data_IF_569920434767
#
_entry.id   IF_569920434767
#
_cell.length_a   1.000
_cell.length_b   1.000
_cell.length_c   1.000
_cell.angle_alpha   90.00
_cell.angle_beta   90.00
_cell.angle_gamma   90.00
#
_symmetry.space_group_name_H-M   'P 1'
#
loop_
_entity.id
_entity.type
_entity.pdbx_description
1 polymer ?
#
# COMPACT_ATOMS: atom_id res chain seq x y z
N UNK A 1 21.91 26.50 27.07
CA UNK A 1 21.86 26.02 24.98
C UNK A 1 20.53 26.01 24.67
N UNK A 2 19.84 27.12 23.66
CA UNK A 2 18.72 27.03 23.11
C UNK A 2 18.98 26.68 21.94
N UNK A 3 17.78 25.70 21.63
CA UNK A 3 17.77 25.00 20.44
C UNK A 3 17.30 25.85 19.69
N UNK A 4 18.30 25.92 18.26
CA UNK A 4 18.12 27.20 17.66
C UNK A 4 16.74 27.16 16.83
N UNK A 5 15.93 28.20 16.96
CA UNK A 5 14.49 28.41 16.31
C UNK A 5 14.44 27.19 14.88
N UNK A 6 15.78 27.28 14.38
CA UNK A 6 15.95 26.69 13.05
C UNK A 6 15.51 25.33 12.51
N UNK A 7 16.36 24.66 13.64
CA UNK A 7 16.32 23.41 13.81
C UNK A 7 14.62 22.85 14.43
N UNK A 8 14.38 23.84 15.02
CA UNK A 8 12.31 23.01 15.43
C UNK A 8 11.85 22.71 13.96
N UNK A 9 12.28 23.56 13.63
CA UNK A 9 11.08 23.92 12.01
C UNK A 9 11.44 23.02 11.05
N UNK A 10 12.49 22.43 11.14
CA UNK A 10 13.03 21.41 10.53
C UNK A 10 12.93 19.82 10.73
N UNK A 11 13.02 19.67 12.32
CA UNK A 11 12.06 18.45 12.74
C UNK A 11 10.42 18.53 12.18
N UNK A 12 9.89 19.57 12.34
CA UNK A 12 8.57 19.49 12.19
C UNK A 12 8.20 19.37 11.17
N UNK A 13 8.75 20.02 9.92
CA UNK A 13 8.85 19.64 8.40
C UNK A 13 8.75 18.30 8.14
N UNK A 14 9.71 17.75 8.93
CA UNK A 14 10.30 15.96 8.65
C UNK A 14 9.33 15.46 8.89
N UNK A 15 8.84 15.41 10.23
CA UNK A 15 7.56 14.98 10.96
C UNK A 15 6.73 15.01 10.05
N UNK A 16 6.32 15.94 9.76
CA UNK A 16 5.19 16.51 8.31
C UNK A 16 5.05 15.36 7.43
N UNK A 17 6.10 15.43 6.88
CA UNK A 17 6.83 14.27 5.68
C UNK A 17 6.37 12.99 5.73
N UNK A 18 7.11 12.79 6.92
CA UNK A 18 6.77 11.34 7.45
C UNK A 18 5.52 10.69 7.77
N UNK A 19 4.28 11.60 8.34
CA UNK A 19 3.03 11.25 8.41
C UNK A 19 2.46 11.49 7.29
N UNK A 20 2.84 12.07 6.18
CA UNK A 20 1.98 12.13 5.07
C UNK A 20 2.06 10.77 4.21
N UNK A 21 3.88 10.71 4.23
CA UNK A 21 4.14 9.13 3.92
C UNK A 21 2.86 7.62 4.37
N UNK A 22 2.82 8.10 5.67
CA UNK A 22 2.59 6.97 6.32
C UNK A 22 0.99 7.05 6.11
N UNK A 23 0.37 7.98 5.96
CA UNK A 23 -1.37 7.75 5.58
C UNK A 23 -1.69 7.54 4.41
N UNK A 24 -0.24 7.51 2.84
CA UNK A 24 -0.47 6.97 2.11
C UNK A 24 -0.29 5.38 2.11
N UNK A 25 0.26 4.56 2.72
CA UNK A 25 0.22 3.44 2.85
C UNK A 25 -1.06 3.32 3.49
N UNK A 26 -1.58 3.45 4.68
CA UNK A 26 -2.87 3.26 5.72
C UNK A 26 -4.14 3.08 4.37
N UNK A 27 -4.11 4.10 3.73
CA UNK A 27 -5.00 4.34 2.89
C UNK A 27 -5.26 3.23 1.68
N UNK A 28 -3.77 2.70 1.26
CA UNK A 28 -4.04 1.68 0.05
C UNK A 28 -4.35 -0.05 0.98
N UNK A 29 -4.24 0.13 2.35
CA UNK A 29 -4.38 -1.38 2.81
C UNK A 29 -5.92 -1.07 3.14
N UNK A 30 -6.41 -0.30 3.25
CA UNK A 30 -7.97 0.47 3.68
C UNK A 30 -8.97 -0.16 2.40
N UNK A 31 -8.00 0.14 1.30
CA UNK A 31 -9.05 -0.37 0.01
C UNK A 31 -8.46 -2.03 -0.79
N UNK A 32 -8.42 -2.54 0.16
CA UNK A 32 -8.56 -4.08 -0.23
C UNK A 32 -9.47 -5.21 0.32
N UNK A 33 -10.61 -4.87 -0.54
CA UNK A 33 -11.67 -5.78 0.10
C UNK A 33 -11.52 -7.13 0.33
N UNK A 34 -10.89 -7.40 -0.39
CA UNK A 34 -10.79 -9.07 0.30
C UNK A 34 -9.30 -9.34 1.07
N UNK A 35 -8.71 -8.43 1.45
CA UNK A 35 -7.62 -8.70 2.25
C UNK A 35 -6.16 -8.47 1.84
N UNK A 36 -5.34 -8.37 2.40
CA UNK A 36 -3.79 -8.33 1.74
C UNK A 36 -3.52 -9.80 2.39
N UNK A 37 -2.28 -9.68 1.39
CA UNK A 37 -1.68 -10.73 1.78
C UNK A 37 0.32 -10.55 1.93
N UNK A 38 0.80 -10.81 2.46
CA UNK A 38 2.43 -10.91 2.61
C UNK A 38 3.06 -12.12 1.73
N UNK A 39 4.22 -11.58 1.16
CA UNK A 39 4.94 -12.14 0.29
C UNK A 39 5.99 -11.59 0.45
N UNK A 40 7.65 -12.55 0.50
CA UNK A 40 8.77 -12.15 0.37
C UNK A 40 9.07 -10.66 -0.54
N UNK A 41 7.98 -10.84 -1.46
CA UNK A 41 8.43 -9.78 -2.76
C UNK A 41 6.94 -9.75 -3.12
N UNK A 42 6.39 -8.76 -3.56
CA UNK A 42 5.29 -8.43 -3.87
C UNK A 42 5.99 -8.73 -5.85
N UNK A 43 4.99 -9.08 -6.69
CA UNK A 43 5.37 -8.92 -8.07
C UNK A 43 4.14 -9.33 -8.22
N UNK A 44 3.20 -8.66 -9.59
CA UNK A 44 1.96 -8.82 -9.86
C UNK A 44 1.76 -10.15 -10.22
N UNK A 45 2.42 -11.03 -10.87
CA UNK A 45 2.12 -12.05 -11.21
C UNK A 45 1.66 -13.30 -9.97
N UNK A 46 2.55 -13.32 -9.09
CA UNK A 46 2.21 -13.74 -8.01
C UNK A 46 1.40 -13.52 -7.16
N UNK A 47 1.19 -11.92 -6.45
CA UNK A 47 0.10 -11.46 -6.30
C UNK A 47 -1.32 -12.04 -7.00
N UNK A 48 -1.41 -11.70 -7.93
CA UNK A 48 -2.34 -12.02 -8.82
C UNK A 48 -2.85 -13.95 -8.83
N UNK A 49 -2.01 -14.68 -8.58
CA UNK A 49 -2.01 -16.03 -8.34
C UNK A 49 -2.48 -16.11 -7.02
N UNK A 50 -2.07 -15.91 -6.11
CA UNK A 50 -2.43 -16.02 -4.70
C UNK A 50 -3.87 -15.06 -4.68
N UNK A 51 -4.54 -13.81 -5.39
CA UNK A 51 -5.43 -13.49 -4.76
C UNK A 51 -6.73 -14.41 -5.53
N UNK A 52 -6.44 -15.02 -7.05
CA UNK A 52 -7.00 -15.19 -7.36
C UNK A 52 -7.65 -17.48 -6.62
N UNK A 53 -6.44 -17.95 -6.34
CA UNK A 53 -6.61 -19.17 -5.67
C UNK A 53 -7.56 -18.51 -4.37
N UNK A 54 -7.34 -17.55 -3.41
CA UNK A 54 -8.06 -17.30 -2.36
C UNK A 54 -9.49 -16.90 -2.60
N UNK A 55 -9.65 -15.99 -3.56
CA UNK A 55 -11.32 -15.55 -3.94
C UNK A 55 -11.31 -15.81 -5.63
N UNK A 56 -12.00 -16.82 -5.74
CA UNK A 56 -12.28 -16.63 -7.27
C UNK A 56 -12.85 -15.44 -8.60
N UNK A 57 -12.10 -15.25 -9.08
CA UNK A 57 -12.04 -13.82 -9.82
C UNK A 57 -11.71 -12.43 -9.51
N UNK A 58 -11.29 -12.65 -8.32
CA UNK A 58 -10.43 -11.78 -7.78
C UNK A 58 -8.99 -11.32 -8.20
N UNK A 59 -8.17 -10.27 -8.37
CA UNK A 59 -6.49 -10.17 -9.17
C UNK A 59 -6.10 -8.87 -7.94
N UNK A 60 -4.91 -9.09 -7.67
CA UNK A 60 -4.38 -8.64 -7.21
C UNK A 60 -3.00 -7.78 -7.28
N UNK A 61 -3.18 -6.51 -6.38
CA UNK A 61 -2.65 -4.99 -6.70
C UNK A 61 -1.36 -5.03 -5.41
N UNK A 62 0.02 -5.05 -5.89
CA UNK A 62 1.21 -4.74 -4.88
C UNK A 62 0.83 -3.39 -4.52
N UNK A 63 0.32 -3.10 -2.83
CA UNK A 63 0.45 -1.94 -2.56
C UNK A 63 1.92 -1.68 -1.73
N UNK A 64 2.77 -2.61 -1.75
CA UNK A 64 4.30 -2.25 -0.89
C UNK A 64 4.88 -3.34 -1.87
N UNK A 65 6.36 -3.38 -1.01
CA UNK A 65 7.11 -4.34 -2.05
C UNK A 65 7.18 -5.70 -1.11
N UNK A 66 6.42 -5.83 -0.23
CA UNK A 66 6.06 -7.25 0.41
C UNK A 66 4.68 -7.34 0.40
N UNK A 67 3.79 -6.45 0.48
CA UNK A 67 2.68 -6.72 0.36
C UNK A 67 1.47 -6.50 -0.95
N UNK A 68 0.98 -7.42 -1.16
CA UNK A 68 -0.28 -7.75 -2.14
C UNK A 68 -1.51 -7.52 -1.37
N UNK A 69 -2.30 -6.72 -2.02
CA UNK A 69 -3.54 -6.29 -1.99
C UNK A 69 -4.44 -6.71 -2.91
N UNK A 70 -5.63 -7.84 -2.66
CA UNK A 70 -6.69 -8.27 -3.19
C UNK A 70 -7.58 -7.83 -3.36
N UNK A 71 -8.30 -7.30 -4.78
CA UNK A 71 -9.32 -6.85 -5.40
C UNK A 71 -10.36 -7.21 -6.49
N UNK A 72 -11.19 -6.90 -6.55
CA UNK A 72 -11.99 -7.46 -7.84
C UNK A 72 -11.73 -7.14 -8.92
N UNK A 73 -11.76 -7.81 -9.86
CA UNK A 73 -11.26 -7.47 -11.18
C UNK A 73 -11.97 -6.52 -11.70
N UNK A 74 -11.89 -5.08 -12.00
CA UNK A 74 -12.94 -3.98 -12.76
C UNK A 74 -13.40 -5.42 -14.15
N UNK A 75 -14.63 -4.86 -14.19
CA UNK A 75 -15.36 -5.53 -15.29
C UNK A 75 -14.48 -5.19 -16.39
N UNK A 76 -13.99 -5.57 -16.92
CA UNK A 76 -13.27 -5.31 -18.24
C UNK A 76 -14.21 -6.38 -19.42
N UNK A 77 -15.12 -5.42 -18.91
CA UNK A 77 -16.30 -5.39 -20.77
C UNK A 77 -14.78 -5.54 -21.67
N UNK A 78 -15.23 -7.06 -22.29
CA UNK A 78 -14.25 -6.72 -23.85
C UNK A 78 -14.48 -5.66 -24.38
N UNK A 79 -13.45 -4.61 -24.49
CA UNK A 79 -13.17 -4.12 -25.64
C UNK A 79 -12.45 -5.09 -27.27
#
# INVERSE_FOLDING_TARGET
>A
MFPNMKTIFFFLACLLLLSLEINWVEGEYQNCPYGTEEMERCTIGQCMSKCHDKVPRSTGKCIAIDTCCCITRPNFHHF
#
